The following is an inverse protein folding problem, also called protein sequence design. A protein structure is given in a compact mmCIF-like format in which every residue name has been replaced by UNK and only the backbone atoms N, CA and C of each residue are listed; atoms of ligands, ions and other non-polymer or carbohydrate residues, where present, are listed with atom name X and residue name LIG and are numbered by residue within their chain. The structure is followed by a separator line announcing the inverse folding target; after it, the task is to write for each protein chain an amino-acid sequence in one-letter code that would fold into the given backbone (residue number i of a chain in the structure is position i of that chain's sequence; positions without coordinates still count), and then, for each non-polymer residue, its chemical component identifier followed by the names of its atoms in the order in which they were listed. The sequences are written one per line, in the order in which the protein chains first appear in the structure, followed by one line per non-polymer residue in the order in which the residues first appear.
data_IF_441790158136
#
_entry.id   IF_441790158136
#
_cell.length_a   1.000
_cell.length_b   1.000
_cell.length_c   1.000
_cell.angle_alpha   90.00
_cell.angle_beta   90.00
_cell.angle_gamma   90.00
#
_symmetry.space_group_name_H-M   'P 1'
#
loop_
_entity.id
_entity.type
_entity.pdbx_description
1 polymer ?
#
# COMPACT_ATOMS: atom_id res chain seq x y z
N UNK A 1 -9.20 -15.21 -2.26
CA UNK A 1 -8.85 -15.04 -1.18
C UNK A 1 -9.58 -14.04 0.08
N UNK A 2 -9.76 -12.85 -0.06
CA UNK A 2 -10.83 -12.27 0.61
C UNK A 2 -12.02 -12.55 0.84
N UNK A 3 -13.05 -13.22 -0.22
CA UNK A 3 -14.07 -13.31 -0.21
C UNK A 3 -14.75 -14.82 0.91
N UNK A 4 -13.55 -15.20 1.08
CA UNK A 4 -13.72 -16.46 2.56
C UNK A 4 -13.57 -16.05 3.36
N UNK A 5 -12.80 -14.67 3.96
CA UNK A 5 -12.40 -14.77 5.24
C UNK A 5 -13.78 -14.45 5.93
N UNK A 6 -13.95 -14.66 7.14
CA UNK A 6 -15.00 -14.29 8.05
C UNK A 6 -14.63 -13.26 9.10
N UNK A 7 -15.88 -12.49 9.56
CA UNK A 7 -15.19 -11.65 10.75
C UNK A 7 -14.01 -11.95 11.79
N UNK A 8 -13.99 -12.82 12.26
CA UNK A 8 -13.03 -13.60 12.90
C UNK A 8 -11.75 -13.43 12.39
N UNK A 9 -11.43 -13.37 11.10
CA UNK A 9 -10.22 -13.33 10.50
C UNK A 9 -9.54 -11.81 10.29
N UNK A 10 -10.33 -10.82 10.56
CA UNK A 10 -10.32 -9.57 10.03
C UNK A 10 -9.89 -8.73 11.57
N UNK A 11 -9.00 -7.92 11.79
CA UNK A 11 -9.14 -6.94 12.87
C UNK A 11 -9.33 -5.12 12.35
N UNK A 12 -10.98 -5.10 12.88
CA UNK A 12 -11.39 -3.71 12.22
C UNK A 12 -10.35 -2.66 12.79
N UNK A 13 -9.54 -1.48 11.87
CA UNK A 13 -8.69 -0.55 12.45
C UNK A 13 -9.61 0.64 12.41
N UNK A 14 -10.49 0.70 11.39
CA UNK A 14 -11.55 2.10 11.44
C UNK A 14 -12.79 1.58 11.08
N UNK A 15 -14.14 1.69 11.94
CA UNK A 15 -15.55 1.67 11.32
C UNK A 15 -16.32 2.45 10.54
N UNK A 16 -16.87 1.83 9.86
CA UNK A 16 -17.66 2.96 8.44
C UNK A 16 -18.73 2.04 7.97
N UNK A 17 -19.53 2.41 7.16
CA UNK A 17 -20.69 1.84 6.50
C UNK A 17 -20.10 1.58 5.31
N UNK A 18 -20.63 -0.04 5.06
CA UNK A 18 -19.83 -0.67 3.63
C UNK A 18 -20.75 -0.21 2.42
N UNK A 19 -20.41 -0.02 1.96
CA UNK A 19 -21.19 0.09 0.27
C UNK A 19 -21.19 -1.42 -0.39
N UNK A 20 -22.26 -1.95 -0.32
CA UNK A 20 -22.32 -2.98 -0.91
C UNK A 20 -21.72 -3.73 -2.54
N UNK A 21 -22.02 -2.46 -3.27
CA UNK A 21 -21.20 -2.60 -4.61
C UNK A 21 -20.52 -1.41 -4.94
N UNK A 22 -19.29 -1.92 -4.09
CA UNK A 22 -18.91 -0.56 -4.32
C UNK A 22 -17.19 -1.63 -4.64
N UNK A 23 -16.21 -1.38 -5.67
CA UNK A 23 -14.78 -1.96 -5.17
C UNK A 23 -14.33 -1.94 -3.91
N UNK A 24 -13.57 -2.78 -3.55
CA UNK A 24 -12.64 -3.28 -2.14
C UNK A 24 -11.08 -2.85 -2.85
N UNK A 25 -10.48 -2.58 -2.49
CA UNK A 25 -9.04 -2.42 -2.35
C UNK A 25 -8.12 -3.36 -1.47
N UNK A 26 -6.79 -3.86 -1.80
CA UNK A 26 -6.48 -4.79 -1.30
C UNK A 26 -5.06 -4.50 -1.45
N UNK A 27 -4.44 -4.40 0.07
CA UNK A 27 -2.74 -3.93 -0.31
C UNK A 27 -2.31 -4.90 1.03
N UNK A 28 -0.89 -5.15 0.49
CA UNK A 28 0.31 -6.19 1.46
C UNK A 28 1.31 -5.82 1.70
N UNK A 29 1.56 -4.48 2.41
CA UNK A 29 2.98 -4.45 2.59
C UNK A 29 3.72 -5.70 3.28
N UNK A 30 4.92 -6.19 2.14
CA UNK A 30 5.52 -7.17 2.90
C UNK A 30 7.03 -7.24 2.31
N UNK A 31 7.60 -8.14 1.85
CA UNK A 31 9.10 -7.93 0.97
C UNK A 31 8.88 -7.01 -0.11
N UNK A 32 7.41 -6.75 -0.76
CA UNK A 32 7.03 -5.65 -1.38
C UNK A 32 6.28 -4.75 -0.80
N UNK A 33 5.36 -3.96 -1.67
CA UNK A 33 4.11 -3.73 -1.86
C UNK A 33 2.99 -4.36 -2.67
N UNK A 34 2.20 -5.19 -2.68
CA UNK A 34 0.95 -5.71 -3.25
C UNK A 34 0.31 -4.71 -3.07
N UNK A 35 -0.86 -4.33 -4.33
CA UNK A 35 -1.97 -3.53 -4.45
C UNK A 35 -2.67 -4.74 -5.55
N UNK A 36 -4.24 -4.46 -4.83
CA UNK A 36 -5.08 -5.44 -5.94
C UNK A 36 -6.40 -4.62 -5.84
N UNK A 37 -7.64 -4.90 -6.78
CA UNK A 37 -8.58 -4.57 -6.63
C UNK A 37 -9.51 -5.87 -6.62
N UNK A 38 -10.75 -6.09 -5.91
CA UNK A 38 -12.20 -6.81 -6.02
C UNK A 38 -12.88 -5.55 -6.73
N UNK A 39 -13.76 -5.76 -7.95
CA UNK A 39 -14.80 -5.51 -8.27
C UNK A 39 -16.18 -5.95 -8.69
N UNK A 40 -17.48 -5.41 -7.76
CA UNK A 40 -18.19 -6.74 -8.13
C UNK A 40 -18.58 -6.75 -9.43
N UNK A 41 -19.37 -7.62 -9.78
CA UNK A 41 -19.91 -8.11 -11.15
C UNK A 41 -20.88 -9.25 -11.14
N UNK A 42 -22.45 -8.36 -11.49
CA UNK A 42 -23.16 -9.73 -11.34
C UNK A 42 -23.17 -10.02 -9.75
N UNK A 43 -23.62 -11.53 -9.55
CA UNK A 43 -22.92 -12.19 -8.06
C UNK A 43 -21.27 -12.70 -8.00
N UNK A 44 -20.55 -12.08 -8.52
CA UNK A 44 -19.20 -12.83 -8.82
C UNK A 44 -18.36 -11.10 -8.12
N UNK A 45 -17.29 -11.87 -7.72
CA UNK A 45 -15.59 -10.60 -8.03
C UNK A 45 -14.74 -10.92 -8.38
N UNK A 46 -14.94 -9.56 -9.31
CA UNK A 46 -14.12 -9.86 -10.05
C UNK A 46 -12.58 -9.37 -9.58
N UNK A 47 -11.19 -10.77 -9.49
CA UNK A 47 -9.72 -9.83 -9.05
C UNK A 47 -8.85 -8.36 -9.89
N UNK A 48 -9.24 -7.66 -9.76
CA UNK A 48 -7.85 -7.03 -10.91
C UNK A 48 -6.70 -7.16 -10.32
N UNK A 49 -5.39 -7.24 -10.50
CA UNK A 49 -4.51 -7.31 -10.25
C UNK A 49 -3.56 -6.15 -10.43
N UNK A 50 -2.73 -5.29 -9.71
CA UNK A 50 -2.30 -4.49 -9.97
C UNK A 50 -0.59 -4.26 -9.30
N UNK A 51 -0.13 -3.11 -9.86
CA UNK A 51 1.03 -2.71 -9.22
C UNK A 51 1.13 -1.19 -8.61
N UNK A 52 -0.17 -1.27 -7.96
CA UNK A 52 0.06 0.32 -7.45
C UNK A 52 1.07 0.91 -5.93
N UNK A 53 2.07 -0.09 -5.96
CA UNK A 53 3.05 0.17 -5.49
C UNK A 53 4.16 0.82 -5.69
N UNK A 54 4.26 0.80 -7.37
CA UNK A 54 5.39 0.99 -8.19
C UNK A 54 5.03 2.85 -8.11
N UNK A 55 3.52 3.34 -7.61
CA UNK A 55 3.51 4.63 -7.66
C UNK A 55 4.67 5.23 -7.36
N UNK A 56 4.21 6.49 -7.57
CA UNK A 56 5.41 7.76 -7.00
C UNK A 56 5.27 8.30 -6.25
N UNK A 57 6.18 7.81 -4.93
CA UNK A 57 5.71 8.59 -3.54
C UNK A 57 5.70 10.00 -3.94
N UNK A 58 4.33 11.00 -3.43
CA UNK A 58 3.68 11.96 -3.57
C UNK A 58 4.19 12.41 -1.74
N UNK A 59 5.05 13.26 -1.29
CA UNK A 59 5.62 13.64 -0.11
C UNK A 59 4.69 15.16 -0.42
N UNK A 60 3.80 14.73 1.43
CA UNK A 60 3.00 15.79 1.58
C UNK A 60 3.68 16.97 2.57
N UNK A 61 4.63 16.55 3.90
CA UNK A 61 4.95 17.10 4.70
C UNK A 61 6.39 17.43 4.43
N UNK A 62 7.19 18.53 5.13
CA UNK A 62 8.42 18.99 4.80
C UNK A 62 9.62 17.38 5.36
N UNK A 63 8.70 17.04 6.45
CA UNK A 63 9.97 15.42 6.68
C UNK A 63 10.00 14.46 5.57
N UNK A 64 8.74 14.16 5.36
CA UNK A 64 8.28 13.58 3.78
C UNK A 64 9.33 14.09 2.25
N UNK A 65 9.35 15.55 2.17
CA UNK A 65 10.39 15.97 0.99
C UNK A 65 11.92 15.22 1.54
N UNK A 66 12.17 15.88 2.48
CA UNK A 66 13.40 15.42 3.02
C UNK A 66 13.99 14.44 2.62
N UNK A 67 12.84 12.81 3.75
CA UNK A 67 13.46 12.10 3.08
C UNK A 67 13.41 11.19 1.71
N UNK A 68 12.51 12.14 0.77
CA UNK A 68 12.79 11.89 -0.75
C UNK A 68 13.25 12.28 -1.32
N UNK A 69 14.30 13.31 -1.31
CA UNK A 69 15.44 13.69 -1.66
C UNK A 69 16.99 12.54 -0.92
N UNK A 70 16.94 12.39 0.16
CA UNK A 70 17.75 10.86 1.04
C UNK A 70 17.36 9.98 -0.17
N UNK A 71 16.63 9.41 -0.03
CA UNK A 71 16.14 8.48 -0.75
C UNK A 71 16.76 8.20 -2.26
N UNK A 72 16.45 9.29 -2.99
CA UNK A 72 16.71 9.91 -4.29
C UNK A 72 17.91 9.36 -4.88
N UNK A 73 18.94 9.76 -3.75
CA UNK A 73 19.90 9.98 -4.02
C UNK A 73 20.84 8.14 -3.93
N UNK A 74 19.92 7.21 -3.94
CA UNK A 74 20.10 5.74 -4.07
C UNK A 74 19.02 4.94 -4.70
N UNK A 75 18.11 5.55 -4.74
CA UNK A 75 16.93 5.03 -6.00
C UNK A 75 16.74 6.32 -6.75
N UNK A 76 16.80 5.42 -8.44
CA UNK A 76 16.26 6.17 -9.43
C UNK A 76 14.89 6.64 -9.48
N UNK A 77 14.09 5.31 -8.70
CA UNK A 77 12.63 6.07 -8.76
C UNK A 77 12.15 5.62 -7.19
N UNK A 78 11.59 6.44 -6.51
CA UNK A 78 11.18 6.34 -5.33
C UNK A 78 9.73 6.01 -5.29
N UNK A 79 9.27 4.68 -5.13
CA UNK A 79 8.04 4.64 -5.24
C UNK A 79 7.03 4.14 -3.84
N UNK A 80 6.13 4.33 -3.70
CA UNK A 80 5.52 3.46 -2.63
C UNK A 80 5.88 2.27 -2.04
N UNK A 81 6.34 1.58 -2.62
CA UNK A 81 7.37 0.26 -2.14
C UNK A 81 8.58 0.31 -1.91
N UNK A 82 9.21 1.36 -2.39
CA UNK A 82 10.16 1.73 -1.98
C UNK A 82 10.29 2.32 -0.23
N UNK A 83 9.20 2.78 0.16
CA UNK A 83 9.11 3.12 1.53
C UNK A 83 8.48 1.74 2.21
N UNK A 84 7.26 1.64 1.52
CA UNK A 84 6.68 0.36 2.28
C UNK A 84 6.53 -1.02 2.56
N UNK A 85 7.96 -1.57 2.50
CA UNK A 85 8.28 -2.88 2.46
C UNK A 85 9.25 -3.15 3.68
N UNK A 86 9.61 -4.10 3.66
CA UNK A 86 10.87 -4.37 4.80
C UNK A 86 11.88 -3.82 4.57
N UNK A 87 12.52 -3.65 3.49
CA UNK A 87 13.59 -2.71 3.35
C UNK A 87 13.47 -1.64 3.39
N UNK A 88 12.33 -0.95 2.74
CA UNK A 88 11.53 0.26 3.32
C UNK A 88 11.92 0.97 4.50
N UNK A 89 12.07 0.41 5.65
CA UNK A 89 11.47 0.74 6.68
C UNK A 89 13.31 0.96 7.23
N UNK A 90 14.03 0.12 6.83
CA UNK A 90 15.56 0.04 7.14
C UNK A 90 16.15 1.35 6.40
N UNK A 91 15.82 1.62 4.89
CA UNK A 91 16.16 2.75 4.53
C UNK A 91 15.04 4.44 5.34
N UNK A 92 14.35 4.24 5.53
CA UNK A 92 13.43 5.58 6.19
C UNK A 92 14.70 5.36 7.15
N UNK A 93 14.40 4.47 8.19
CA UNK A 93 15.28 4.62 9.43
C UNK A 93 16.51 5.10 9.49
N UNK A 94 17.41 4.39 8.59
CA UNK A 94 19.00 5.40 8.44
C UNK A 94 18.84 6.80 7.10
N UNK A 95 17.43 7.03 6.80
CA UNK A 95 17.60 8.81 6.06
C UNK A 95 17.17 9.35 7.57
N UNK A 96 16.65 8.85 8.60
CA UNK A 96 16.19 10.11 9.31
C UNK A 96 17.52 9.47 10.76
N UNK A 97 18.30 8.84 10.47
CA UNK A 97 19.63 8.80 11.55
C UNK A 97 20.60 9.49 11.17
N UNK A 98 20.65 10.35 9.73
CA UNK A 98 21.85 11.40 9.17
C UNK A 98 21.51 13.22 10.39
#
# INVERSE_FOLDING_TARGET
MLTVLGDEDLISLKSGSACIDAPLAIIGPGTGFGAAALVPSQNTWITMPGEGGHAAFAPTTELERELLTLLSQKYQHVSVETLLCGRGLVDIYQALCQ
#
